data_IF_500917808326
#
_entry.id   IF_500917808326
#
_cell.length_a   1.000
_cell.length_b   1.000
_cell.length_c   1.000
_cell.angle_alpha   90.00
_cell.angle_beta   90.00
_cell.angle_gamma   90.00
#
_symmetry.space_group_name_H-M   'P 1'
#
loop_
_entity.id
_entity.type
_entity.pdbx_description
1 polymer ?
#
# COMPACT_ATOMS: atom_id res chain seq x y z
N UNK A 1 -19.53 24.42 -40.71
CA UNK A 1 -18.66 23.28 -39.93
C UNK A 1 -18.59 24.16 -38.86
N UNK A 2 -19.42 23.72 -37.88
CA UNK A 2 -19.26 24.39 -36.62
C UNK A 2 -18.34 23.36 -35.40
N UNK A 3 -17.11 24.27 -35.58
CA UNK A 3 -16.14 23.40 -34.03
C UNK A 3 -17.12 23.32 -32.76
N UNK A 4 -17.49 22.33 -32.30
CA UNK A 4 -17.97 22.41 -30.95
C UNK A 4 -16.69 22.74 -30.27
N UNK A 5 -16.52 23.67 -29.85
CA UNK A 5 -16.11 23.15 -28.12
C UNK A 5 -16.11 22.75 -27.21
N UNK A 6 -15.48 21.26 -26.96
CA UNK A 6 -15.91 20.46 -25.80
C UNK A 6 -15.23 21.51 -24.38
N UNK A 7 -16.50 21.28 -23.48
CA UNK A 7 -16.03 22.54 -22.47
C UNK A 7 -15.16 21.51 -21.28
N UNK A 8 -14.05 22.19 -20.75
CA UNK A 8 -13.04 21.41 -19.78
C UNK A 8 -13.53 21.00 -18.66
N UNK A 9 -15.21 21.65 -18.31
CA UNK A 9 -15.47 21.52 -17.11
C UNK A 9 -16.97 20.12 -17.01
N UNK A 10 -16.79 19.68 -17.86
CA UNK A 10 -17.61 18.39 -17.83
C UNK A 10 -17.46 17.66 -16.81
N UNK A 11 -18.20 17.47 -15.79
CA UNK A 11 -17.93 17.01 -14.84
C UNK A 11 -17.39 15.39 -14.89
N UNK A 12 -16.06 15.46 -14.22
CA UNK A 12 -15.67 13.88 -13.42
C UNK A 12 -16.17 13.53 -12.59
N UNK A 13 -17.27 12.40 -12.83
CA UNK A 13 -17.62 11.81 -12.08
C UNK A 13 -16.62 11.17 -10.69
N UNK A 14 -16.65 12.38 -9.70
CA UNK A 14 -15.66 12.89 -8.15
C UNK A 14 -16.16 10.42 -7.69
N UNK A 15 -16.84 9.89 -8.08
CA UNK A 15 -17.45 9.08 -7.22
C UNK A 15 -16.47 7.57 -7.84
N UNK A 16 -15.97 8.30 -9.17
CA UNK A 16 -15.16 7.00 -9.27
C UNK A 16 -13.64 6.89 -8.82
N UNK A 17 -13.22 7.61 -8.31
CA UNK A 17 -11.32 7.78 -7.85
C UNK A 17 -12.08 7.49 -6.20
N UNK A 18 -10.79 7.07 -5.83
CA UNK A 18 -10.77 6.42 -4.62
C UNK A 18 -9.85 7.36 -3.77
N UNK A 19 -10.58 7.89 -2.82
CA UNK A 19 -10.26 9.68 -1.91
C UNK A 19 -9.24 9.01 -1.03
N UNK A 20 -8.85 7.61 -0.49
CA UNK A 20 -7.89 6.66 0.55
C UNK A 20 -7.72 5.25 -0.26
N UNK A 21 -6.69 5.42 -0.09
CA UNK A 21 -5.49 4.19 -0.86
C UNK A 21 -5.11 3.42 0.27
N UNK A 22 -4.82 2.49 0.43
CA UNK A 22 -3.88 1.79 1.73
C UNK A 22 -3.17 0.56 0.77
N UNK A 23 -1.64 0.99 0.70
CA UNK A 23 -0.79 -0.12 0.31
C UNK A 23 -0.26 -1.00 1.75
N UNK A 24 -0.97 -2.59 1.74
CA UNK A 24 -0.20 -3.48 2.34
C UNK A 24 1.28 -4.12 1.88
N UNK A 25 2.55 -3.89 2.17
CA UNK A 25 3.62 -4.60 2.39
C UNK A 25 4.27 -3.96 3.89
N UNK A 26 4.59 -5.67 4.52
CA UNK A 26 4.51 -5.46 5.69
C UNK A 26 6.70 -5.84 5.93
N UNK A 27 6.78 -6.53 4.81
CA UNK A 27 8.29 -6.68 5.10
C UNK A 27 8.48 -7.53 3.63
N UNK A 28 9.82 -7.70 2.98
CA UNK A 28 10.89 -7.51 3.96
C UNK A 28 11.73 -6.02 3.18
N UNK A 29 12.64 -5.75 4.12
CA UNK A 29 13.11 -4.04 3.73
C UNK A 29 13.47 -4.42 1.91
N UNK A 30 13.87 -5.27 1.12
CA UNK A 30 14.20 -5.11 -0.07
C UNK A 30 12.62 -4.97 -0.71
N UNK A 31 12.01 -5.36 -0.54
CA UNK A 31 10.33 -5.67 -0.50
C UNK A 31 9.92 -4.37 -0.92
N UNK A 32 9.57 -4.09 0.51
CA UNK A 32 9.68 -2.62 0.44
C UNK A 32 9.85 -1.45 -0.75
N UNK A 33 11.14 -1.47 -0.27
CA UNK A 33 11.91 -0.41 -1.49
C UNK A 33 11.54 -0.94 -2.53
N UNK A 34 11.61 -1.97 -3.53
CA UNK A 34 10.95 -2.66 -5.07
C UNK A 34 9.48 -2.31 -5.42
N UNK A 35 8.84 -2.24 -4.33
CA UNK A 35 6.95 -1.63 -4.02
C UNK A 35 6.75 -0.19 -3.47
N UNK A 36 8.14 0.47 -3.40
CA UNK A 36 7.86 2.28 -2.93
C UNK A 36 7.22 2.70 -3.96
N UNK A 37 7.82 2.60 -5.25
CA UNK A 37 7.26 3.40 -7.22
C UNK A 37 5.64 3.47 -6.91
N UNK A 38 4.70 2.04 -6.34
CA UNK A 38 3.50 2.42 -6.14
C UNK A 38 2.84 3.72 -5.79
N UNK A 39 3.30 4.72 -4.90
CA UNK A 39 2.89 5.14 -3.97
C UNK A 39 3.06 6.90 -5.15
N UNK A 40 4.20 6.87 -5.74
CA UNK A 40 4.27 8.06 -6.57
C UNK A 40 3.18 7.85 -7.88
N UNK A 41 3.33 6.31 -8.27
CA UNK A 41 2.30 5.42 -9.37
C UNK A 41 1.23 5.83 -9.13
N UNK A 42 0.46 5.91 -8.11
CA UNK A 42 -1.10 5.89 -7.65
C UNK A 42 -1.22 7.68 -7.21
N UNK A 43 0.14 8.12 -6.91
CA UNK A 43 -0.47 9.82 -6.78
C UNK A 43 -1.09 10.58 -8.40
N UNK A 44 0.16 9.89 -9.08
CA UNK A 44 0.12 10.01 -10.46
C UNK A 44 -1.40 9.72 -11.00
N UNK A 45 -2.10 8.95 -10.73
CA UNK A 45 -3.46 8.72 -11.45
C UNK A 45 -4.23 9.78 -10.45
N UNK A 46 -4.53 8.79 -9.44
CA UNK A 46 -5.06 9.62 -8.23
C UNK A 46 -4.28 10.43 -7.50
N UNK A 47 -4.47 11.69 -7.61
CA UNK A 47 -3.86 12.81 -7.62
C UNK A 47 -4.54 13.49 -6.14
N UNK A 48 -5.52 13.77 -5.94
CA UNK A 48 -6.53 13.86 -4.67
C UNK A 48 -6.10 13.05 -4.00
N UNK A 49 -5.95 11.25 -3.98
CA UNK A 49 -5.95 10.66 -2.65
C UNK A 49 -5.32 10.94 -1.92
N UNK A 50 -5.49 10.34 -0.64
CA UNK A 50 -4.28 9.82 0.44
C UNK A 50 -4.31 8.90 0.36
N UNK A 51 -2.82 8.48 0.27
CA UNK A 51 -1.97 7.51 0.62
C UNK A 51 -1.48 6.79 1.51
N UNK A 52 -1.74 5.55 2.07
CA UNK A 52 -1.37 5.30 3.31
C UNK A 52 -0.30 3.75 3.17
N UNK A 53 0.58 3.72 3.87
CA UNK A 53 1.23 2.14 4.54
C UNK A 53 1.19 1.24 5.41
N UNK A 54 0.83 0.07 5.69
CA UNK A 54 0.81 -0.81 6.34
C UNK A 54 1.68 -1.44 6.46
N UNK A 55 2.87 -1.51 7.44
CA UNK A 55 3.95 -1.62 7.53
C UNK A 55 4.32 -2.52 9.03
N UNK A 56 5.33 -3.60 8.60
CA UNK A 56 6.10 -3.94 10.17
C UNK A 56 7.00 -2.93 10.86
N UNK A 57 6.91 -2.20 12.03
CA UNK A 57 8.15 -2.11 12.49
C UNK A 57 9.41 -0.99 11.81
N UNK A 58 10.13 -2.30 11.49
CA UNK A 58 11.53 -2.21 11.34
C UNK A 58 11.44 -1.89 9.77
N UNK A 59 10.69 -1.42 9.41
CA UNK A 59 11.02 -0.82 7.61
C UNK A 59 9.65 0.66 7.81
N UNK A 60 9.44 0.90 9.10
CA UNK A 60 8.85 2.61 9.12
C UNK A 60 9.95 3.38 8.32
N UNK A 61 11.03 3.54 9.31
CA UNK A 61 11.86 4.60 8.72
C UNK A 61 11.99 4.75 7.34
N UNK A 62 11.78 3.70 6.40
CA UNK A 62 12.05 3.74 4.47
C UNK A 62 10.68 4.52 3.84
N UNK A 63 9.67 4.95 4.86
CA UNK A 63 8.75 5.21 4.26
C UNK A 63 8.07 6.35 5.47
N UNK A 64 8.22 6.75 6.42
CA UNK A 64 7.69 7.92 7.13
C UNK A 64 8.00 9.17 6.83
N UNK A 65 9.12 9.64 5.73
CA UNK A 65 9.69 10.98 4.88
C UNK A 65 9.38 10.78 3.31
N UNK A 66 7.84 9.86 2.94
CA UNK A 66 7.85 9.77 1.61
C UNK A 66 6.95 10.87 1.75
N UNK A 67 6.89 12.24 0.56
CA UNK A 67 6.40 13.50 0.30
C UNK A 67 4.75 12.63 0.52
N UNK A 68 4.80 12.14 -0.34
CA UNK A 68 3.44 11.41 -0.94
C UNK A 68 2.48 10.55 0.07
N UNK A 69 2.94 10.30 0.61
CA UNK A 69 2.64 9.36 2.10
C UNK A 69 1.62 10.02 3.02
N UNK A 70 0.63 9.66 2.71
CA UNK A 70 -0.07 10.26 4.42
C UNK A 70 0.42 9.91 5.59
N UNK A 71 0.31 8.70 5.87
CA UNK A 71 0.73 7.79 7.30
C UNK A 71 1.19 6.65 6.96
N UNK A 72 1.82 6.16 7.64
CA UNK A 72 2.58 4.50 8.00
C UNK A 72 1.60 3.86 9.29
N UNK A 73 1.22 2.94 8.95
CA UNK A 73 0.24 2.30 9.57
C UNK A 73 1.25 1.37 10.19
N UNK A 74 1.11 0.97 11.68
CA UNK A 74 2.35 0.16 11.97
C UNK A 74 1.24 -1.10 12.69
N UNK A 75 1.74 -2.52 11.33
CA UNK A 75 0.94 -3.71 12.34
C UNK A 75 1.57 -4.23 13.14
N UNK A 76 0.82 -4.63 14.75
CA UNK A 76 1.87 -5.00 15.99
C UNK A 76 2.02 -6.09 15.96
N UNK A 77 2.90 -6.92 14.82
CA UNK A 77 3.10 -8.39 14.98
C UNK A 77 3.76 -8.99 16.18
N UNK A 78 4.73 -7.97 16.56
CA UNK A 78 5.50 -8.83 17.79
C UNK A 78 4.52 -8.37 18.94
N UNK A 79 3.69 -7.67 19.19
CA UNK A 79 2.88 -7.55 20.38
C UNK A 79 1.99 -9.07 20.03
N UNK A 80 0.85 -9.28 18.61
CA UNK A 80 0.17 -10.33 18.74
C UNK A 80 1.23 -11.84 18.77
N UNK A 81 2.41 -11.65 18.40
CA UNK A 81 3.14 -13.10 18.46
C UNK A 81 3.37 -13.40 19.95
N UNK A 82 3.36 -12.38 21.06
CA UNK A 82 3.91 -12.43 22.07
C UNK A 82 2.61 -12.96 23.35
N UNK A 83 1.45 -12.54 23.02
CA UNK A 83 0.54 -12.73 23.47
C UNK A 83 -0.04 -14.30 23.19
N UNK A 84 0.18 -14.66 21.63
CA UNK A 84 0.11 -16.33 21.25
C UNK A 84 0.73 -16.95 21.62
N UNK A 85 2.33 -16.55 22.18
CA UNK A 85 2.86 -17.71 22.37
C UNK A 85 2.94 -18.02 24.10
N UNK A 86 2.73 -16.52 24.74
CA UNK A 86 2.25 -16.52 26.25
C UNK A 86 0.38 -17.22 26.10
N UNK A 87 -0.01 -18.02 25.28
CA UNK A 87 -1.13 -18.27 25.77
C UNK A 87 -2.39 -17.42 26.00
N UNK A 88 -2.39 -16.22 25.76
CA UNK A 88 -3.28 -14.85 26.42
C UNK A 88 -4.21 -14.56 25.01
N UNK A 89 -4.69 -15.73 24.83
CA UNK A 89 -6.01 -15.74 23.56
C UNK A 89 -6.99 -14.58 23.58
N UNK A 90 -7.45 -14.57 24.98
CA UNK A 90 -8.49 -13.14 25.22
C UNK A 90 -7.98 -11.97 24.82
N UNK A 91 -6.72 -11.51 25.30
CA UNK A 91 -5.88 -10.40 24.71
C UNK A 91 -5.54 -10.45 23.70
N UNK A 92 -5.05 -11.46 22.74
CA UNK A 92 -4.76 -11.40 21.52
C UNK A 92 -6.02 -10.93 20.82
N UNK A 93 -7.50 -11.61 21.01
CA UNK A 93 -8.84 -11.21 20.58
C UNK A 93 -9.09 -9.92 20.51
N UNK A 94 -9.16 -9.43 22.04
CA UNK A 94 -9.27 -7.87 22.33
C UNK A 94 -8.52 -6.85 21.29
N UNK A 95 -6.92 -7.12 21.36
CA UNK A 95 -6.17 -6.37 20.06
C UNK A 95 -6.32 -6.75 18.73
N UNK A 96 -6.46 -7.67 18.45
CA UNK A 96 -7.11 -8.31 16.66
C UNK A 96 -8.37 -6.92 16.43
N UNK A 97 -9.21 -7.30 17.40
CA UNK A 97 -10.93 -6.09 17.48
C UNK A 97 -10.47 -5.04 17.75
N UNK A 98 -9.18 -4.40 18.41
CA UNK A 98 -8.94 -3.07 18.37
C UNK A 98 -8.02 -2.49 17.26
N UNK A 99 -7.52 -3.54 16.60
CA UNK A 99 -6.76 -3.07 15.22
C UNK A 99 -7.64 -2.64 14.11
N UNK A 100 -8.53 -3.87 13.77
CA UNK A 100 -9.81 -3.96 13.63
C UNK A 100 -10.77 -2.76 13.10
N UNK A 101 -10.63 -2.47 14.38
CA UNK A 101 -11.90 -1.21 14.17
C UNK A 101 -10.95 0.16 13.58
N UNK A 102 -9.64 0.09 14.66
CA UNK A 102 -8.46 1.52 13.73
C UNK A 102 -8.49 1.34 12.58
N UNK A 103 -8.30 0.40 11.70
CA UNK A 103 -8.19 -0.20 10.42
C UNK A 103 -9.55 0.21 9.64
N UNK A 104 -11.09 0.88 9.99
CA UNK A 104 -11.86 0.82 9.93
C UNK A 104 -11.93 2.41 9.49
N UNK A 105 -11.67 2.81 11.04
CA UNK A 105 -12.04 4.53 10.67
C UNK A 105 -11.15 5.44 9.89
N UNK A 106 -10.06 4.80 8.90
CA UNK A 106 -9.75 5.49 8.00
C UNK A 106 -10.58 5.25 6.59
N UNK A 107 -11.56 4.60 6.86
CA UNK A 107 -12.68 4.39 5.36
C UNK A 107 -11.82 4.74 4.54
N UNK A 108 -11.39 3.49 4.01
CA UNK A 108 -10.11 3.16 2.82
C UNK A 108 -11.23 2.88 1.50
N UNK A 109 -11.25 2.94 0.30
CA UNK A 109 -11.85 2.94 -0.77
C UNK A 109 -11.14 1.97 -1.44
N UNK A 110 -9.83 2.03 -1.41
CA UNK A 110 -9.13 1.10 -2.46
C UNK A 110 -7.62 0.49 -1.32
N UNK A 111 -7.72 -0.77 -0.93
CA UNK A 111 -6.67 -1.40 -0.70
C UNK A 111 -5.61 -2.01 -1.63
N UNK A 112 -4.71 -2.17 -1.50
CA UNK A 112 -3.83 -2.89 -2.22
C UNK A 112 -3.29 -3.49 -1.43
N UNK A 113 -3.16 -5.63 -1.64
CA UNK A 113 -1.77 -6.32 -0.89
C UNK A 113 -1.04 -6.59 -1.91
N UNK A 114 0.30 -5.86 -1.66
CA UNK A 114 1.35 -5.73 -2.67
C UNK A 114 2.23 -7.02 -2.02
N UNK A 115 1.93 -7.94 -0.79
CA UNK A 115 2.26 -8.64 -0.30
C UNK A 115 1.90 -10.18 -1.10
N UNK A 116 0.66 -10.50 -1.40
CA UNK A 116 0.12 -11.84 -2.11
C UNK A 116 0.24 -12.72 -0.80
N UNK A 117 0.14 -12.53 0.56
CA UNK A 117 0.00 -13.36 1.51
C UNK A 117 -1.02 -13.97 2.24
N UNK A 118 -1.71 -14.94 2.70
CA UNK A 118 -3.15 -14.71 3.50
C UNK A 118 -3.29 -13.90 4.17
N UNK A 119 -1.97 -13.45 5.38
CA UNK A 119 -1.89 -12.45 6.58
C UNK A 119 -2.09 -11.36 5.64
N UNK A 120 -1.48 -10.79 4.40
CA UNK A 120 -1.84 -9.51 3.83
C UNK A 120 -3.42 -9.66 3.68
N UNK A 121 -3.88 -10.46 3.37
CA UNK A 121 -5.55 -10.49 2.78
C UNK A 121 -5.87 -10.31 4.12
N UNK A 122 -5.68 -10.85 5.01
CA UNK A 122 -6.50 -10.95 6.03
C UNK A 122 -6.26 -9.66 6.48
N UNK A 123 -5.54 -8.77 6.68
CA UNK A 123 -5.66 -7.07 7.07
C UNK A 123 -6.22 -6.45 6.02
N UNK A 124 -6.22 -7.07 4.83
CA UNK A 124 -6.67 -6.07 3.64
C UNK A 124 -8.18 -6.23 3.88
N UNK A 125 -8.69 -7.48 4.12
CA UNK A 125 -10.32 -7.69 4.55
C UNK A 125 -10.34 -6.69 6.11
N UNK A 126 -9.97 -6.72 6.84
CA UNK A 126 -10.04 -6.27 8.30
C UNK A 126 -10.44 -4.91 8.01
N UNK A 127 -9.84 -3.99 6.88
CA UNK A 127 -10.03 -2.65 6.81
C UNK A 127 -11.75 -2.32 5.91
N UNK A 128 -12.42 -3.74 5.66
CA UNK A 128 -13.75 -3.22 5.39
C UNK A 128 -13.90 -2.37 4.16
N UNK A 129 -12.83 -2.28 3.10
CA UNK A 129 -12.34 -1.08 1.97
C UNK A 129 -13.79 -2.35 0.51
N UNK A 130 -14.20 -1.66 0.06
CA UNK A 130 -14.94 -2.15 -1.11
C UNK A 130 -13.96 -2.84 -2.08
N UNK A 131 -13.24 -2.31 -2.66
CA UNK A 131 -12.28 -2.75 -3.31
C UNK A 131 -10.78 -2.87 -2.63
N UNK A 132 -10.33 -4.30 -2.84
CA UNK A 132 -9.35 -4.97 -2.07
C UNK A 132 -8.66 -6.01 -3.54
N UNK A 133 -7.18 -5.10 -3.94
CA UNK A 133 -6.95 -5.58 -4.91
C UNK A 133 -5.68 -6.74 -4.45
N UNK A 134 -5.27 -7.54 -4.78
CA UNK A 134 -3.81 -7.90 -4.36
C UNK A 134 -3.47 -9.26 -5.41
N UNK A 135 -2.34 -9.88 -5.30
CA UNK A 135 -1.73 -10.64 -6.32
C UNK A 135 -2.54 -11.98 -6.21
N UNK A 136 -1.95 -13.20 -7.03
CA UNK A 136 -3.17 -14.18 -7.16
C UNK A 136 -2.07 -14.89 -6.41
N UNK A 137 -2.31 -15.98 -4.99
CA UNK A 137 -1.26 -16.82 -4.33
C UNK A 137 -2.09 -17.95 -4.78
N UNK A 138 -0.80 -18.99 -4.06
CA UNK A 138 -1.29 -19.96 -3.61
C UNK A 138 -2.31 -20.49 -2.76
N UNK A 139 -2.34 -19.80 -1.89
CA UNK A 139 -2.57 -19.14 -0.70
C UNK A 139 -4.35 -18.87 -0.76
N UNK A 140 -5.20 -19.52 0.24
CA UNK A 140 -6.77 -19.24 -0.03
C UNK A 140 -7.41 -17.84 0.26
N UNK A 141 -6.48 -16.62 -0.25
CA UNK A 141 -6.95 -15.62 -0.49
C UNK A 141 -8.25 -14.96 -1.12
N UNK A 142 -8.78 -15.72 -2.00
CA UNK A 142 -9.65 -15.34 -2.96
C UNK A 142 -11.11 -15.21 -2.37
N UNK A 143 -11.25 -15.53 -0.81
CA UNK A 143 -12.34 -14.84 -0.61
C UNK A 143 -12.67 -13.35 -0.07
N UNK A 144 -11.24 -13.01 0.35
CA UNK A 144 -10.54 -11.81 1.06
C UNK A 144 -10.43 -10.84 -0.15
N UNK A 145 -10.17 -10.96 -0.75
CA UNK A 145 -9.93 -9.99 -2.15
C UNK A 145 -10.96 -10.01 -3.12
N UNK A 146 -11.19 -8.94 -3.57
CA UNK A 146 -11.89 -8.63 -4.34
C UNK A 146 -11.59 -8.64 -5.96
N UNK A 147 -10.03 -8.12 -5.95
CA UNK A 147 -9.51 -8.71 -7.29
C UNK A 147 -8.39 -9.53 -7.13
N UNK A 148 -7.82 -10.06 -8.30
CA UNK A 148 -6.48 -10.89 -8.00
C UNK A 148 -5.86 -10.93 -9.48
N UNK A 149 -4.85 -10.08 -8.88
CA UNK A 149 -3.75 -10.00 -10.58
C UNK A 149 -2.15 -10.88 -10.89
N UNK A 150 -2.64 -11.71 -11.88
CA UNK A 150 -0.98 -12.56 -11.68
C UNK A 150 -0.05 -11.87 -11.76
N UNK A 151 1.01 -12.71 -10.75
CA UNK A 151 2.29 -12.29 -10.76
C UNK A 151 3.11 -12.26 -12.12
N UNK A 152 3.20 -11.08 -12.54
CA UNK A 152 4.58 -10.65 -13.89
C UNK A 152 5.64 -11.47 -13.49
N UNK A 153 5.59 -12.51 -14.09
CA UNK A 153 6.93 -13.36 -14.07
C UNK A 153 8.46 -12.64 -14.98
N UNK A 154 8.21 -11.16 -14.89
CA UNK A 154 8.72 -10.43 -16.27
C UNK A 154 10.42 -10.45 -15.00
N UNK A 155 11.54 -10.11 -16.09
CA UNK A 155 13.02 -10.42 -15.17
C UNK A 155 13.28 -9.38 -14.45
N UNK A 156 12.80 -8.70 -14.41
CA UNK A 156 12.92 -7.32 -12.98
C UNK A 156 12.05 -7.57 -11.88
N UNK A 157 12.81 -7.38 -10.44
CA UNK A 157 12.28 -7.93 -9.46
C UNK A 157 11.10 -6.82 -9.35
N UNK A 158 11.15 -5.54 -9.61
CA UNK A 158 9.57 -4.98 -9.90
C UNK A 158 8.67 -4.72 -10.74
N UNK A 159 8.89 -6.05 -11.99
CA UNK A 159 7.77 -6.33 -12.66
C UNK A 159 6.61 -6.37 -12.10
N UNK A 160 6.34 -7.43 -10.88
CA UNK A 160 5.32 -7.23 -10.66
C UNK A 160 4.36 -6.53 -10.13
N UNK A 161 5.30 -5.55 -9.06
CA UNK A 161 4.28 -4.27 -8.55
C UNK A 161 4.23 -3.41 -10.00
N UNK A 162 5.07 -3.10 -10.84
CA UNK A 162 4.14 -2.61 -12.45
C UNK A 162 3.43 -2.97 -13.19
N UNK A 163 3.00 -4.21 -12.78
CA UNK A 163 1.97 -4.92 -13.58
C UNK A 163 0.36 -4.73 -12.76
N UNK A 164 0.81 -4.69 -11.56
CA UNK A 164 -0.14 -3.62 -10.51
C UNK A 164 -0.15 -2.50 -10.72
N UNK A 165 0.67 -1.60 -10.68
CA UNK A 165 0.37 -0.37 -11.04
C UNK A 165 -0.32 -0.20 -12.76
N UNK A 166 0.28 -0.88 -13.49
CA UNK A 166 -0.68 -0.88 -14.49
C UNK A 166 -1.63 -1.35 -14.12
N UNK A 167 -2.27 -2.14 -14.00
CA UNK A 167 -3.72 -2.85 -13.64
C UNK A 167 -4.86 -1.55 -12.76
N UNK A 168 -3.75 -0.52 -12.04
CA UNK A 168 -4.79 0.21 -11.54
C UNK A 168 -4.26 1.56 -12.39
N UNK A 169 -4.55 1.50 -13.13
CA UNK A 169 -4.18 2.56 -14.35
C UNK A 169 -3.16 3.50 -14.77
N UNK A 170 -2.47 3.30 -13.95
CA UNK A 170 -0.94 3.93 -14.37
C UNK A 170 -0.34 3.43 -15.32
N UNK A 171 0.20 4.55 -16.33
CA UNK A 171 0.69 4.05 -17.53
C UNK A 171 2.26 4.13 -17.47
N UNK A 172 2.54 4.97 -16.35
CA UNK A 172 4.24 4.83 -16.70
C UNK A 172 4.85 3.47 -16.61
N UNK A 173 5.88 3.90 -17.63
CA UNK A 173 6.94 2.92 -17.45
C UNK A 173 8.23 3.21 -16.84
N UNK A 174 8.26 4.75 -15.94
CA UNK A 174 9.45 5.17 -15.28
C UNK A 174 9.16 4.36 -13.60
N UNK A 175 9.44 3.75 -13.41
CA UNK A 175 9.42 3.03 -11.88
C UNK A 175 10.07 3.06 -11.27
N UNK A 176 11.21 4.17 -10.62
CA UNK A 176 12.18 4.26 -9.88
C UNK A 176 11.85 4.19 -8.29
N UNK A 177 13.05 3.41 -7.80
CA UNK A 177 12.41 2.87 -6.35
C UNK A 177 13.20 4.13 -5.59
N UNK A 178 12.68 4.69 -4.90
CA UNK A 178 13.13 5.83 -3.69
C UNK A 178 12.65 5.22 -2.67
N UNK A 179 13.83 5.54 -1.32
CA UNK A 179 13.67 5.76 -0.06
C UNK A 179 13.91 6.71 0.02
N UNK A 180 12.87 7.17 1.32
CA UNK A 180 13.31 8.88 1.66
C UNK A 180 13.68 8.88 3.51
N UNK A 181 14.64 9.21 2.99
CA UNK A 181 15.71 9.25 4.26
C UNK A 181 15.36 10.58 5.34
N UNK A 182 15.35 10.60 6.71
CA UNK A 182 15.73 12.04 7.51
C UNK A 182 16.62 12.84 6.60
N UNK A 183 16.53 14.62 6.58
CA UNK A 183 17.27 15.00 6.01
C UNK A 183 18.18 15.18 6.87
N UNK A 184 18.61 15.06 8.40
CA UNK A 184 19.81 14.93 8.91
C UNK A 184 20.72 13.48 8.34
N UNK A 185 20.27 12.72 7.82
CA UNK A 185 20.35 11.69 7.42
C UNK A 185 21.20 11.43 5.63
N UNK A 186 20.59 12.95 5.35
CA UNK A 186 21.39 13.08 4.15
C UNK A 186 22.18 14.16 4.20
N UNK A 187 22.11 15.28 5.00
CA UNK A 187 23.51 15.94 5.40
C UNK A 187 24.39 14.89 6.17
N UNK A 188 24.10 14.17 7.07
CA UNK A 188 25.56 13.48 7.35
C UNK A 188 26.21 12.39 6.09
N UNK A 189 25.02 11.90 5.18
CA UNK A 189 25.79 11.12 4.22
C UNK A 189 26.66 12.12 3.22
N UNK A 190 25.95 13.16 3.03
CA UNK A 190 26.96 13.99 2.01
C UNK A 190 28.12 14.73 2.70
N UNK A 191 28.14 14.62 3.97
CA UNK A 191 29.50 15.33 4.56
C UNK A 191 30.88 14.04 4.58
N UNK A 192 30.29 12.55 4.30
CA UNK A 192 30.89 11.45 4.16
C UNK A 192 31.27 11.38 2.94
N UNK A 193 30.76 12.05 1.50
CA UNK A 193 31.38 11.91 0.22
C UNK A 193 31.93 12.92 -0.20
N UNK A 194 32.56 13.87 0.81
CA UNK A 194 33.43 15.00 0.39
C UNK A 194 34.40 14.89 0.86
#
# INVERSE_FOLDING_TARGET
>A
MVLTMVDPSDSVDRGAFPDRILIIRLSAIGDVVFSSPLVDSLKGVYQGADIFWLAESPVVPLLEHHPHLRDVIVWPRKEWSELLSSGRWLALLKEIVRFKKRLRQYRFDLVIDAQGLFKSAVLAWMTGAVRRVGFASKEPTRALLTERIEKDAGPAISSEYRAMAKHLGCQSDVFPMKVCVPPAVEVWADAFRG
#
